data_IF_877192508133
#
_entry.id   IF_877192508133
#
_cell.length_a   1.000
_cell.length_b   1.000
_cell.length_c   1.000
_cell.angle_alpha   90.00
_cell.angle_beta   90.00
_cell.angle_gamma   90.00
#
_symmetry.space_group_name_H-M   'P 1'
#
loop_
_entity.id
_entity.type
_entity.pdbx_description
1 polymer ?
#
# COMPACT_ATOMS: atom_id res chain seq x y z
N UNK A 1 -5.56 -0.94 -2.12
CA UNK A 1 -4.97 -2.29 -2.53
C UNK A 1 -5.81 -3.61 -2.42
N UNK A 2 -5.77 -4.06 -1.31
CA UNK A 2 -5.93 -5.20 -0.75
C UNK A 2 -7.86 -5.04 -0.74
N UNK A 3 -8.80 -4.32 -1.05
CA UNK A 3 -9.81 -3.71 -0.50
C UNK A 3 -10.37 -3.81 -2.25
N UNK A 4 -9.68 -3.50 -2.84
CA UNK A 4 -9.55 -3.69 -4.67
C UNK A 4 -9.17 -5.03 -5.18
N UNK A 5 -9.10 -5.92 -4.18
CA UNK A 5 -9.09 -7.11 -4.69
C UNK A 5 -7.32 -7.67 -4.89
N UNK A 6 -6.60 -7.12 -4.58
CA UNK A 6 -4.79 -7.20 -4.98
C UNK A 6 -4.29 -8.29 -3.94
N UNK A 7 -3.90 -9.04 -4.23
CA UNK A 7 -3.36 -10.49 -3.90
C UNK A 7 -2.46 -9.93 -2.71
N UNK A 8 -2.82 -10.86 -1.53
CA UNK A 8 -1.65 -10.40 -0.25
C UNK A 8 -0.49 -10.86 -0.87
N UNK A 9 0.33 -11.50 -1.34
CA UNK A 9 1.42 -11.78 -1.83
C UNK A 9 2.12 -11.00 -2.63
N UNK A 10 1.50 -10.75 -3.76
CA UNK A 10 1.65 -9.76 -4.56
C UNK A 10 1.39 -8.17 -3.89
N UNK A 11 1.88 -7.32 -2.50
CA UNK A 11 2.16 -6.19 -2.17
C UNK A 11 3.22 -6.61 -0.91
N UNK A 12 4.17 -5.55 -1.47
CA UNK A 12 4.95 -5.89 -0.22
C UNK A 12 5.34 -4.07 0.59
N UNK A 13 5.60 -3.63 1.47
CA UNK A 13 5.65 -2.28 2.06
C UNK A 13 7.88 -2.56 2.35
N UNK A 14 7.92 -1.48 1.46
CA UNK A 14 9.78 -0.78 2.16
C UNK A 14 9.71 0.15 2.54
N UNK A 15 10.56 0.37 3.81
CA UNK A 15 11.32 0.94 4.70
C UNK A 15 12.20 1.16 5.06
N UNK A 16 13.13 2.49 4.93
CA UNK A 16 14.61 2.49 5.23
C UNK A 16 14.49 2.71 6.79
N UNK A 17 13.83 3.16 7.93
CA UNK A 17 13.79 3.25 8.89
C UNK A 17 13.55 2.13 9.67
N UNK A 18 13.93 1.12 10.81
CA UNK A 18 13.36 0.40 11.89
C UNK A 18 12.24 0.89 12.32
N UNK A 19 12.36 1.91 12.74
CA UNK A 19 10.96 2.90 13.78
C UNK A 19 9.69 3.03 12.67
N UNK A 20 10.27 3.14 11.34
CA UNK A 20 8.86 3.52 10.53
C UNK A 20 8.45 2.09 10.08
N UNK A 21 9.45 1.20 9.93
CA UNK A 21 8.74 -0.41 10.43
C UNK A 21 7.95 -0.37 11.56
N UNK A 22 8.00 -0.32 12.74
CA UNK A 22 7.35 -0.42 13.89
C UNK A 22 6.34 0.28 13.78
N UNK A 23 6.70 1.11 13.64
CA UNK A 23 4.91 2.52 13.45
C UNK A 23 3.52 1.94 12.72
N UNK A 24 4.57 1.35 11.74
CA UNK A 24 3.44 0.88 10.53
C UNK A 24 2.84 -0.33 11.19
N UNK A 25 4.21 -1.25 11.85
CA UNK A 25 2.81 -2.10 12.87
C UNK A 25 1.99 -1.91 13.66
N UNK A 26 2.47 -0.81 14.63
CA UNK A 26 1.50 0.10 15.48
C UNK A 26 -0.02 -0.08 15.07
N UNK A 27 0.37 1.23 13.86
CA UNK A 27 -0.88 1.14 13.19
C UNK A 27 -1.80 0.01 12.56
N UNK A 28 -1.09 -0.74 12.31
CA UNK A 28 -1.85 -2.16 12.00
C UNK A 28 -2.78 -2.72 13.04
N UNK A 29 -2.11 -2.40 13.85
CA UNK A 29 -2.58 -3.11 15.32
C UNK A 29 -3.91 -2.50 15.49
N UNK A 30 -3.65 -1.06 15.73
CA UNK A 30 -4.86 0.19 15.66
C UNK A 30 -5.87 -0.15 14.87
N UNK A 31 -5.55 -0.84 13.31
CA UNK A 31 -6.53 -0.68 12.19
C UNK A 31 -7.25 -2.20 13.09
N UNK A 32 -7.06 -3.41 14.22
CA UNK A 32 -7.26 -4.72 14.10
C UNK A 32 -6.70 -5.63 13.34
N UNK A 33 -5.50 -5.12 12.69
CA UNK A 33 -4.58 -6.27 12.08
C UNK A 33 -3.95 -6.67 12.44
N UNK A 34 -4.10 -8.29 12.87
CA UNK A 34 -2.69 -9.04 13.78
C UNK A 34 -2.04 -9.66 12.80
N UNK A 35 -0.92 -10.12 13.32
CA UNK A 35 0.37 -10.89 12.93
C UNK A 35 -0.26 -12.59 12.78
N UNK A 36 -1.17 -13.05 13.05
CA UNK A 36 -1.54 -14.42 12.84
C UNK A 36 -2.89 -14.18 11.83
N UNK A 37 -3.47 -12.91 11.32
CA UNK A 37 -3.99 -13.16 10.86
C UNK A 37 -4.19 -13.58 9.52
N UNK A 38 -5.05 -14.90 8.80
CA UNK A 38 -4.29 -15.19 7.30
C UNK A 38 -5.04 -14.53 6.31
N UNK A 39 -4.63 -14.10 5.26
CA UNK A 39 -5.04 -13.50 4.45
C UNK A 39 -6.11 -14.00 3.49
N UNK A 40 -7.08 -13.40 3.54
CA UNK A 40 -8.85 -14.02 3.22
C UNK A 40 -9.17 -12.76 1.54
N UNK A 41 -9.75 -13.56 0.24
CA UNK A 41 -9.99 -12.64 -0.26
C UNK A 41 -11.53 -13.07 -0.69
N UNK A 42 -11.51 -13.94 -0.06
CA UNK A 42 -13.78 -14.00 -0.65
C UNK A 42 -14.09 -13.01 0.57
N UNK A 43 -15.31 -12.41 -0.15
CA UNK A 43 -15.78 -11.17 0.40
C UNK A 43 -16.60 -11.72 1.70
N UNK A 44 -17.39 -13.29 1.92
CA UNK A 44 -17.90 -13.81 3.03
C UNK A 44 -16.98 -13.51 4.17
N UNK A 45 -15.55 -13.56 4.11
CA UNK A 45 -14.21 -13.63 5.28
C UNK A 45 -13.00 -13.01 4.97
N UNK A 46 -13.26 -12.10 4.44
CA UNK A 46 -12.28 -10.97 3.80
C UNK A 46 -11.11 -11.06 4.85
N UNK A 47 -10.24 -11.01 4.76
CA UNK A 47 -9.03 -10.27 6.06
C UNK A 47 -7.74 -10.02 5.20
N UNK A 48 -7.10 -8.76 5.91
CA UNK A 48 -6.17 -8.08 4.73
C UNK A 48 -5.14 -9.20 4.72
N UNK A 49 -4.57 -9.34 6.05
CA UNK A 49 -3.38 -10.38 7.01
C UNK A 49 -2.75 -9.21 6.74
N UNK A 50 -1.24 -9.92 7.77
CA UNK A 50 -0.13 -8.94 8.01
C UNK A 50 0.50 -8.44 6.49
N UNK A 51 1.35 -7.77 6.42
CA UNK A 51 1.64 -7.07 4.66
C UNK A 51 3.24 -7.82 4.88
N UNK A 52 4.09 -7.72 3.92
CA UNK A 52 5.07 -8.26 3.69
C UNK A 52 5.82 -7.15 4.00
N UNK A 53 6.62 -6.26 5.10
CA UNK A 53 7.26 -5.36 5.67
C UNK A 53 8.56 -5.56 5.22
N UNK A 54 9.17 -4.86 4.24
CA UNK A 54 10.89 -5.42 4.08
C UNK A 54 11.71 -3.84 4.36
N UNK A 55 12.78 -4.31 4.40
CA UNK A 55 13.81 -3.27 4.56
C UNK A 55 14.67 -2.76 3.30
N UNK A 56 14.47 -1.47 2.79
CA UNK A 56 15.00 -1.46 1.74
C UNK A 56 16.57 -1.67 1.09
N UNK A 57 17.81 -2.14 2.19
CA UNK A 57 18.54 -2.65 1.51
C UNK A 57 18.52 -3.66 1.63
N UNK A 58 17.34 -5.10 1.80
CA UNK A 58 17.59 -6.47 1.68
C UNK A 58 16.20 -6.32 1.30
N UNK A 59 15.74 -5.80 0.09
CA UNK A 59 14.23 -5.62 -0.60
C UNK A 59 14.77 -7.14 -1.25
N UNK A 60 13.45 -7.93 -1.57
CA UNK A 60 13.08 -9.26 -2.55
C UNK A 60 12.60 -8.36 -3.34
N UNK A 61 12.09 -8.97 -4.49
CA UNK A 61 11.28 -8.44 -6.09
C UNK A 61 9.67 -8.59 -5.41
N UNK A 62 8.41 -8.21 -5.90
CA UNK A 62 7.52 -7.78 -5.27
C UNK A 62 6.29 -7.46 -6.95
N UNK A 63 5.50 -7.52 -7.05
CA UNK A 63 4.70 -6.88 -8.07
C UNK A 63 4.05 -5.71 -7.87
N UNK A 64 3.58 -5.48 -6.44
CA UNK A 64 3.34 -3.91 -6.32
C UNK A 64 4.38 -3.70 -5.32
N UNK A 65 4.75 -2.86 -4.75
CA UNK A 65 5.60 -1.84 -3.95
C UNK A 65 5.47 -0.92 -3.25
N UNK A 66 5.20 -0.39 -2.04
CA UNK A 66 4.46 0.87 -1.52
C UNK A 66 6.60 1.15 -0.58
N UNK A 67 6.87 2.29 -0.87
CA UNK A 67 7.77 2.65 -0.53
C UNK A 67 7.48 4.02 0.81
N UNK A 68 8.14 3.88 2.29
CA UNK A 68 8.19 4.90 3.08
C UNK A 68 9.61 5.66 2.65
N UNK A 69 9.60 6.43 2.10
CA UNK A 69 10.62 7.39 1.88
C UNK A 69 11.20 8.51 3.25
N UNK A 70 10.75 7.97 4.51
CA UNK A 70 11.57 8.41 5.63
C UNK A 70 12.63 7.46 6.07
N UNK A 71 13.60 7.87 6.61
CA UNK A 71 14.60 7.60 6.62
C UNK A 71 15.98 7.84 5.41
N UNK A 72 15.28 8.61 4.76
CA UNK A 72 16.15 8.97 3.69
C UNK A 72 16.69 8.13 3.05
N UNK A 73 15.96 7.03 2.20
CA UNK A 73 16.86 6.26 1.24
C UNK A 73 17.89 6.53 0.15
N UNK A 74 18.87 5.86 0.20
CA UNK A 74 20.17 5.98 -0.68
C UNK A 74 19.54 5.73 -2.41
N UNK A 75 19.98 6.87 -3.28
CA UNK A 75 19.53 6.51 -4.32
C UNK A 75 19.90 5.09 -5.32
N UNK A 76 20.49 4.22 -5.26
CA UNK A 76 21.33 3.07 -5.07
C UNK A 76 19.61 1.88 -4.69
N UNK A 77 19.36 2.47 -3.47
CA UNK A 77 18.34 1.76 -2.84
C UNK A 77 17.24 2.13 -4.02
N UNK A 78 16.91 3.13 -4.09
CA UNK A 78 15.52 3.19 -4.76
C UNK A 78 15.91 2.90 -6.66
N UNK A 79 17.03 2.96 -6.90
CA UNK A 79 17.51 2.03 -8.50
C UNK A 79 16.94 0.32 -8.11
N UNK A 80 17.45 0.11 -6.89
CA UNK A 80 17.22 -1.82 -6.91
C UNK A 80 15.94 -2.07 -6.40
N UNK A 81 14.97 -1.15 -5.87
CA UNK A 81 13.39 -1.32 -5.45
C UNK A 81 12.74 -1.07 -6.67
N UNK A 82 13.02 -0.33 -7.82
CA UNK A 82 12.52 -0.10 -8.91
C UNK A 82 12.59 -1.31 -9.77
N UNK A 83 13.98 -1.82 -9.91
CA UNK A 83 14.11 -2.78 -10.78
C UNK A 83 13.61 -3.77 -10.15
N UNK A 84 13.25 -4.15 -8.59
CA UNK A 84 12.69 -5.45 -8.05
C UNK A 84 10.91 -5.61 -7.76
N UNK A 85 10.65 -4.33 -7.69
CA UNK A 85 9.06 -3.86 -8.49
C UNK A 85 8.65 -3.75 -9.64
N UNK A 86 7.86 -5.05 -10.02
CA UNK A 86 7.46 -5.69 -11.33
C UNK A 86 6.10 -4.67 -12.05
N UNK A 87 5.05 -4.67 -11.83
CA UNK A 87 3.93 -3.74 -11.90
C UNK A 87 3.53 -2.80 -11.26
N UNK A 88 3.83 -2.24 -10.18
CA UNK A 88 3.56 -1.00 -9.63
C UNK A 88 4.76 -0.25 -8.75
N UNK A 89 5.21 0.67 -8.50
CA UNK A 89 6.13 1.16 -7.12
C UNK A 89 5.43 2.34 -7.33
N UNK A 90 5.15 2.71 -5.69
CA UNK A 90 4.57 3.96 -4.98
C UNK A 90 5.39 4.34 -3.90
N UNK A 91 5.68 6.05 -4.37
CA UNK A 91 6.58 6.17 -3.32
C UNK A 91 6.12 7.20 -2.23
N UNK A 92 5.67 7.03 -1.18
CA UNK A 92 5.21 7.74 0.01
C UNK A 92 6.34 8.67 0.66
N UNK A 93 6.32 10.21 0.77
CA UNK A 93 7.32 10.97 1.43
C UNK A 93 7.39 12.48 0.88
N UNK A 94 8.13 13.27 1.29
CA UNK A 94 8.12 14.95 1.28
C UNK A 94 8.73 14.92 0.06
N UNK A 95 8.58 15.85 -0.43
CA UNK A 95 9.53 16.14 -1.74
C UNK A 95 10.86 17.05 -1.07
N UNK A 96 9.87 18.06 -0.12
CA UNK A 96 11.35 19.29 0.51
C UNK A 96 12.13 18.70 1.25
N UNK A 97 12.40 17.68 1.82
CA UNK A 97 13.02 16.68 2.54
C UNK A 97 13.91 15.83 1.32
N UNK A 98 13.80 15.70 0.30
CA UNK A 98 13.93 14.65 -0.73
C UNK A 98 15.37 15.05 -0.86
N UNK A 99 16.80 14.35 -0.48
CA UNK A 99 17.85 14.76 -1.83
C UNK A 99 17.96 14.39 -3.14
N UNK A 100 16.83 13.88 -3.75
CA UNK A 100 17.00 13.40 -5.34
C UNK A 100 15.66 14.72 -5.62
N UNK A 101 15.69 14.57 -7.57
CA UNK A 101 14.91 14.11 -7.94
C UNK A 101 13.73 13.77 -8.42
N UNK A 102 13.32 13.25 -7.29
CA UNK A 102 11.89 12.12 -7.88
C UNK A 102 10.64 13.00 -8.61
N UNK A 103 10.05 12.37 -9.52
CA UNK A 103 9.04 13.21 -9.90
C UNK A 103 8.28 12.75 -8.91
N UNK A 104 7.38 13.93 -8.10
CA UNK A 104 5.98 14.29 -7.67
C UNK A 104 4.40 14.37 -8.09
N UNK A 105 3.57 14.15 -7.81
CA UNK A 105 2.54 14.35 -8.29
C UNK A 105 1.52 13.67 -7.00
N UNK A 106 0.10 14.10 -7.43
CA UNK A 106 -0.85 13.45 -6.59
C UNK A 106 -1.05 11.82 -6.93
N UNK A 107 -1.92 11.17 -6.06
CA UNK A 107 -2.02 10.20 -6.03
C UNK A 107 -3.14 9.74 -7.11
N UNK A 108 -3.35 9.21 -8.05
CA UNK A 108 -4.32 9.03 -8.99
C UNK A 108 -4.79 7.66 -8.67
N UNK A 109 -6.06 7.33 -8.49
CA UNK A 109 -6.95 6.42 -7.90
C UNK A 109 -8.13 6.01 -8.98
N UNK A 110 -8.49 4.77 -9.34
CA UNK A 110 -9.61 4.64 -9.66
C UNK A 110 -10.55 3.17 -8.80
N UNK A 111 -11.20 3.98 -7.95
CA UNK A 111 -11.52 3.10 -6.90
C UNK A 111 -12.71 2.13 -6.98
N UNK A 112 -13.58 1.88 -8.25
CA UNK A 112 -14.27 1.04 -8.53
C UNK A 112 -13.84 0.21 -9.82
N UNK A 113 -12.46 0.22 -9.77
CA UNK A 113 -11.42 -0.76 -10.46
C UNK A 113 -10.94 -1.66 -9.68
N UNK A 114 -11.73 -3.12 -9.92
CA UNK A 114 -11.02 -4.14 -9.20
C UNK A 114 -10.29 -4.75 -10.07
N UNK A 115 -8.50 -5.21 -8.89
CA UNK A 115 -7.58 -5.95 -9.50
C UNK A 115 -7.79 -7.03 -10.34
N UNK A 116 -7.14 -6.89 -12.00
CA UNK A 116 -7.13 -7.96 -12.67
C UNK A 116 -9.03 -7.96 -13.65
N UNK A 117 -9.85 -6.50 -13.50
CA UNK A 117 -10.63 -6.62 -14.57
C UNK A 117 -10.27 -6.38 -15.67
N UNK A 118 -11.24 -6.68 -16.59
CA UNK A 118 -10.86 -6.80 -17.64
C UNK A 118 -11.40 -5.31 -18.68
N UNK A 119 -12.34 -4.77 -17.78
CA UNK A 119 -12.62 -3.19 -18.41
C UNK A 119 -12.23 -1.97 -17.05
N UNK A 120 -11.31 -1.30 -17.86
CA UNK A 120 -10.77 -0.16 -17.42
C UNK A 120 -11.74 0.68 -17.13
N UNK A 121 -12.19 1.27 -16.03
CA UNK A 121 -13.03 2.57 -15.49
C UNK A 121 -11.98 3.42 -15.78
N UNK A 122 -11.43 3.85 -16.72
CA UNK A 122 -10.45 5.11 -16.43
C UNK A 122 -11.27 6.84 -16.14
N UNK A 123 -12.58 6.90 -16.66
CA UNK A 123 -13.29 7.71 -16.58
C UNK A 123 -13.65 7.94 -15.11
N UNK A 124 -13.12 7.59 -14.15
CA UNK A 124 -13.56 7.82 -12.64
C UNK A 124 -12.01 7.81 -11.91
N UNK A 125 -11.23 8.49 -12.80
CA UNK A 125 -9.58 8.83 -11.80
C UNK A 125 -10.37 9.96 -11.07
N UNK A 126 -9.98 9.26 -9.49
CA UNK A 126 -9.90 10.35 -8.22
C UNK A 126 -8.15 10.95 -7.70
N UNK A 127 -8.13 12.31 -8.08
CA UNK A 127 -6.50 12.80 -8.01
C UNK A 127 -6.94 13.22 -6.04
N UNK A 128 -5.96 12.48 -5.19
CA UNK A 128 -5.42 12.71 -4.11
C UNK A 128 -4.11 13.21 -4.03
N UNK A 129 -3.98 14.78 -3.12
CA UNK A 129 -2.51 15.06 -2.82
C UNK A 129 -2.66 15.12 -0.80
N UNK A 130 -3.53 14.39 -0.33
CA UNK A 130 -3.45 14.60 0.81
C UNK A 130 -3.91 12.93 1.73
N UNK A 131 -2.94 12.37 2.98
CA UNK A 131 -3.18 11.42 3.52
C UNK A 131 -4.97 11.19 3.73
N UNK A 132 -5.33 12.34 4.39
CA UNK A 132 -6.60 12.34 5.26
C UNK A 132 -7.97 12.10 4.22
N UNK A 133 -7.31 12.17 2.78
CA UNK A 133 -8.15 11.99 1.67
C UNK A 133 -8.50 10.35 1.50
N UNK A 134 -7.04 9.91 1.03
CA UNK A 134 -7.24 8.41 0.81
C UNK A 134 -7.42 8.12 2.15
N UNK A 135 -7.56 7.67 3.18
CA UNK A 135 -8.14 7.56 4.78
C UNK A 135 -9.63 7.66 4.42
N UNK A 136 -10.18 8.61 4.07
CA UNK A 136 -11.74 8.67 4.01
C UNK A 136 -12.26 7.95 2.68
N UNK A 137 -11.00 7.59 1.56
CA UNK A 137 -11.46 7.07 0.78
C UNK A 137 -11.19 5.11 1.05
N UNK A 138 -10.70 4.62 1.83
CA UNK A 138 -10.60 3.77 2.30
C UNK A 138 -11.41 3.56 3.24
N UNK A 139 -11.63 4.46 4.08
CA UNK A 139 -13.31 4.19 4.38
C UNK A 139 -14.26 4.03 4.28
N UNK A 140 -14.47 4.84 2.85
CA UNK A 140 -15.89 3.97 2.00
C UNK A 140 -15.46 3.07 0.97
N UNK A 141 -14.49 2.48 0.79
CA UNK A 141 -14.63 1.43 0.42
C UNK A 141 -14.53 0.09 1.21
N UNK A 142 -14.33 0.41 2.43
CA UNK A 142 -14.60 0.08 3.75
C UNK A 142 -16.07 -0.86 3.51
N UNK A 143 -16.59 0.31 4.04
CA UNK A 143 -18.28 0.37 4.22
C UNK A 143 -18.77 -0.09 3.01
N UNK A 144 -18.40 -0.21 1.95
CA UNK A 144 -18.71 -1.16 0.50
C UNK A 144 -18.76 -2.07 0.42
N UNK A 145 -17.83 -2.38 0.44
CA UNK A 145 -16.77 -3.74 1.25
C UNK A 145 -17.83 -5.00 2.16
N UNK A 146 -18.32 -4.63 3.18
CA UNK A 146 -18.90 -5.06 4.02
C UNK A 146 -19.66 -6.45 3.33
N UNK A 147 -18.96 -7.48 4.09
CA UNK A 147 -18.21 -8.45 4.36
C UNK A 147 -18.72 -8.11 6.22
N UNK A 148 -19.46 -8.85 6.52
CA UNK A 148 -19.75 -9.09 7.97
C UNK A 148 -18.44 -9.34 9.06
N UNK A 149 -17.99 -7.63 9.27
CA UNK A 149 -17.66 -7.64 10.37
C UNK A 149 -18.24 -7.49 11.98
N UNK A 150 -19.82 -8.26 12.08
CA UNK A 150 -20.32 -8.71 12.90
C UNK A 150 -20.18 -9.82 13.74
N UNK A 151 -19.41 -9.60 14.97
CA UNK A 151 -19.74 -10.02 15.94
C UNK A 151 -19.31 -11.51 16.14
N UNK A 152 -18.21 -12.30 16.77
CA UNK A 152 -18.21 -13.06 17.84
C UNK A 152 -17.82 -12.38 18.86
#
# INVERSE_FOLDING_TARGET
MRLLGYPWASLSIGVASEQMGVLIEEILVEQKIHKADKPSQTPAAFSFGWPIIQHVKSFFPSEYTIVSCHGNPKIREYQEIAEKSRMGLYLVGSEADHPYKIKTGDLEIVPNEVYNSTKREGKNIRSLNRAAQLGQLVEQLKEKSKVNLTTV
#
